data_IF_935440693379
#
_entry.id   IF_935440693379
#
_cell.length_a   1.000
_cell.length_b   1.000
_cell.length_c   1.000
_cell.angle_alpha   90.00
_cell.angle_beta   90.00
_cell.angle_gamma   90.00
#
_symmetry.space_group_name_H-M   'P 1'
#
loop_
_entity.id
_entity.type
_entity.pdbx_description
1 polymer ?
#
# COMPACT_ATOMS: atom_id res chain seq x y z
N UNK A 1 6.62 2.59 11.15
CA UNK A 1 6.10 3.21 10.11
C UNK A 1 4.67 4.28 10.72
N UNK A 2 3.74 3.20 11.73
CA UNK A 2 2.49 4.00 12.11
C UNK A 2 2.88 4.94 13.14
N UNK A 3 3.90 4.75 14.21
CA UNK A 3 4.72 5.86 15.09
C UNK A 3 4.91 7.53 14.36
N UNK A 4 5.17 7.45 13.23
CA UNK A 4 6.07 8.30 12.42
C UNK A 4 4.48 9.42 12.18
N UNK A 5 3.23 7.98 11.72
CA UNK A 5 2.23 8.93 11.07
C UNK A 5 1.58 9.33 12.02
N UNK A 6 1.24 9.16 13.21
CA UNK A 6 0.54 9.65 14.19
C UNK A 6 1.59 11.11 14.71
N UNK A 7 2.45 11.70 14.55
CA UNK A 7 2.85 12.87 14.23
C UNK A 7 2.70 13.58 13.34
N UNK A 8 1.83 13.25 12.77
CA UNK A 8 1.26 14.31 11.35
C UNK A 8 2.60 14.97 10.78
N UNK A 9 3.32 14.27 10.79
CA UNK A 9 4.72 14.59 9.71
C UNK A 9 4.45 15.61 8.84
N UNK A 10 5.24 16.80 8.17
CA UNK A 10 5.10 17.13 6.88
C UNK A 10 5.50 16.23 5.57
N UNK A 11 6.22 15.50 6.05
CA UNK A 11 6.90 14.40 4.96
C UNK A 11 5.96 13.47 4.62
N UNK A 12 4.86 13.84 3.76
CA UNK A 12 4.17 12.96 3.01
C UNK A 12 4.07 11.84 2.44
N UNK A 13 4.91 12.38 1.51
CA UNK A 13 5.99 11.43 0.35
C UNK A 13 6.60 10.40 0.69
N UNK A 14 7.53 10.61 2.18
CA UNK A 14 8.23 9.51 2.63
C UNK A 14 7.54 8.84 3.62
N UNK A 15 6.37 9.37 4.15
CA UNK A 15 5.16 8.46 4.59
C UNK A 15 4.85 7.11 3.93
N UNK A 16 4.42 8.25 2.68
CA UNK A 16 3.45 6.89 1.35
C UNK A 16 4.42 6.02 1.77
N UNK A 17 5.98 6.64 0.92
CA UNK A 17 6.55 5.37 0.67
C UNK A 17 6.90 4.42 1.92
N UNK A 18 7.32 4.79 3.09
CA UNK A 18 6.79 4.13 3.89
C UNK A 18 6.12 2.97 4.50
N UNK A 19 4.39 3.12 4.00
CA UNK A 19 3.78 2.29 4.00
C UNK A 19 3.39 1.62 2.78
N UNK A 20 4.18 1.50 1.73
CA UNK A 20 4.20 0.96 0.17
C UNK A 20 4.94 0.08 0.81
N UNK A 21 6.35 0.24 1.39
CA UNK A 21 7.44 -0.99 1.84
C UNK A 21 6.73 -1.72 2.91
N UNK A 22 5.61 -1.09 3.48
CA UNK A 22 5.06 -1.94 4.82
C UNK A 22 4.17 -3.23 3.71
N UNK A 23 3.17 -2.61 3.01
CA UNK A 23 2.63 -3.13 2.46
C UNK A 23 3.54 -4.67 1.51
N UNK A 24 4.29 -4.30 0.47
CA UNK A 24 4.96 -4.97 0.14
C UNK A 24 5.45 -6.44 1.31
N UNK A 25 5.91 -5.66 2.15
CA UNK A 25 6.14 -6.68 3.50
C UNK A 25 5.43 -8.17 3.65
N UNK A 26 4.13 -7.24 3.92
CA UNK A 26 2.78 -8.26 4.29
C UNK A 26 2.11 -9.02 2.98
N UNK A 27 2.46 -8.45 2.20
CA UNK A 27 2.07 -9.41 0.51
C UNK A 27 3.64 -10.83 0.70
N UNK A 28 5.03 -10.27 0.58
CA UNK A 28 5.61 -11.33 0.71
C UNK A 28 5.58 -12.54 1.75
N UNK A 29 5.08 -11.96 3.15
CA UNK A 29 4.83 -12.70 3.67
C UNK A 29 3.29 -13.61 3.75
N UNK A 30 2.52 -13.39 2.80
CA UNK A 30 1.14 -14.38 2.27
C UNK A 30 0.21 -13.73 3.06
N UNK A 31 -0.13 -12.19 3.52
CA UNK A 31 -0.78 -11.60 3.93
C UNK A 31 -1.53 -10.34 3.23
N UNK A 32 -2.04 -11.27 1.74
CA UNK A 32 -2.73 -10.40 0.98
C UNK A 32 -3.59 -9.29 1.78
N UNK A 33 -4.06 -9.50 2.66
CA UNK A 33 -5.60 -8.58 3.32
C UNK A 33 -4.61 -7.72 4.13
N UNK A 34 -3.93 -7.76 4.72
CA UNK A 34 -3.16 -6.47 5.41
C UNK A 34 -2.48 -5.68 4.28
N UNK A 35 -1.99 -6.30 3.50
CA UNK A 35 -1.24 -5.09 2.16
C UNK A 35 -1.93 -4.60 1.25
N UNK A 36 -3.29 -5.17 1.07
CA UNK A 36 -4.20 -4.13 0.40
C UNK A 36 -5.09 -3.02 1.21
N UNK A 37 -5.53 -3.62 2.47
CA UNK A 37 -5.47 -2.70 3.59
C UNK A 37 -4.67 -1.28 3.81
N UNK A 38 -3.32 -1.63 3.86
CA UNK A 38 -2.50 -0.78 4.02
C UNK A 38 -2.30 0.13 2.64
N UNK A 39 -2.56 -0.35 1.47
CA UNK A 39 -2.25 0.46 0.26
C UNK A 39 -3.56 1.31 -0.03
N UNK A 40 -4.89 1.01 0.29
CA UNK A 40 -5.78 1.43 0.31
C UNK A 40 -5.81 2.57 1.32
N UNK A 41 -5.15 2.79 2.37
CA UNK A 41 -4.94 3.49 3.49
C UNK A 41 -4.80 4.68 2.22
N UNK A 42 -2.94 4.47 1.82
CA UNK A 42 -2.22 5.61 1.42
C UNK A 42 -3.55 5.86 -0.16
N UNK A 43 -4.11 5.40 -0.41
CA UNK A 43 -4.88 5.98 -1.89
C UNK A 43 -5.79 6.93 -1.40
N UNK A 44 -6.75 6.93 -0.07
CA UNK A 44 -7.52 7.09 0.87
C UNK A 44 -7.11 8.78 0.94
N UNK A 45 -6.14 8.79 1.99
CA UNK A 45 -5.85 10.11 2.52
C UNK A 45 -4.22 11.11 1.72
N UNK A 46 -3.80 9.87 0.63
CA UNK A 46 -2.48 10.62 -0.11
C UNK A 46 -2.98 11.96 -0.92
N UNK A 47 -2.58 13.30 -0.76
CA UNK A 47 -3.57 14.26 -1.80
C UNK A 47 -2.71 14.55 -3.15
N UNK A 48 -1.26 14.31 -2.56
CA UNK A 48 -0.40 14.64 -3.75
C UNK A 48 -0.95 13.91 -4.98
N UNK A 49 -0.88 14.20 -6.69
CA UNK A 49 -1.31 13.63 -7.43
C UNK A 49 0.02 13.67 -8.21
N UNK A 50 1.12 14.44 -8.70
CA UNK A 50 1.80 14.42 -9.42
C UNK A 50 3.41 13.94 -9.03
N UNK A 51 3.25 13.42 -7.83
CA UNK A 51 4.33 13.06 -7.32
C UNK A 51 4.74 11.23 -7.71
N UNK A 52 4.24 10.61 -8.29
CA UNK A 52 3.72 9.23 -8.75
C UNK A 52 3.40 7.92 -7.49
N UNK A 53 3.53 8.86 -6.50
CA UNK A 53 3.05 7.53 -5.34
C UNK A 53 1.84 7.11 -5.48
N UNK A 54 0.54 7.67 -6.00
CA UNK A 54 -0.73 7.26 -6.45
C UNK A 54 -0.54 6.47 -7.65
N UNK A 55 0.16 6.41 -8.12
CA UNK A 55 0.55 5.52 -9.57
C UNK A 55 1.03 3.95 -8.78
N UNK A 56 2.19 4.32 -8.23
CA UNK A 56 2.80 3.32 -7.18
C UNK A 56 2.22 2.60 -6.78
N UNK A 57 0.71 3.00 -5.85
CA UNK A 57 -0.35 2.59 -4.96
C UNK A 57 -1.16 1.52 -5.93
N UNK A 58 -1.73 2.25 -7.05
CA UNK A 58 -2.25 1.61 -7.95
C UNK A 58 -1.87 0.54 -8.37
N UNK A 59 -0.45 0.73 -9.24
CA UNK A 59 0.48 -0.69 -10.11
C UNK A 59 -0.36 -1.72 -8.53
N UNK A 60 0.53 -1.59 -7.13
CA UNK A 60 1.01 -2.66 -6.09
C UNK A 60 -0.70 -2.98 -5.97
N UNK A 61 -1.37 -2.40 -5.86
CA UNK A 61 -3.49 -2.57 -5.93
C UNK A 61 -3.40 -3.64 -6.78
N UNK A 62 -3.01 -3.34 -8.06
CA UNK A 62 -3.95 -4.57 -9.11
C UNK A 62 -2.90 -5.43 -9.39
N UNK A 63 -1.44 -5.39 -8.72
CA UNK A 63 -0.59 -7.00 -8.35
C UNK A 63 -1.37 -7.65 -7.40
N UNK A 64 -1.55 -6.86 -6.48
CA UNK A 64 -2.53 -7.54 -5.39
C UNK A 64 -3.67 -8.53 -5.47
N UNK A 65 -4.62 -7.57 -6.41
CA UNK A 65 -6.07 -8.31 -6.63
C UNK A 65 -5.46 -9.55 -7.90
N UNK A 66 -4.86 -9.73 -8.54
CA UNK A 66 -4.71 -10.39 -9.46
C UNK A 66 -3.95 -11.73 -8.61
N UNK A 67 -2.82 -11.40 -7.82
CA UNK A 67 -2.63 -12.52 -6.80
C UNK A 67 -3.41 -13.47 -5.93
N UNK A 68 -4.29 -12.21 -5.80
CA UNK A 68 -5.82 -12.91 -4.87
C UNK A 68 -6.60 -13.29 -5.74
N UNK A 69 -7.26 -13.24 -6.74
CA UNK A 69 -7.69 -13.95 -7.96
C UNK A 69 -7.30 -15.53 -8.29
N UNK A 70 -5.64 -15.41 -8.65
CA UNK A 70 -5.12 -16.94 -8.53
C UNK A 70 -5.01 -17.61 -7.53
N UNK A 71 -5.20 -17.36 -6.67
CA UNK A 71 -5.25 -18.50 -5.36
C UNK A 71 -6.97 -18.48 -5.35
N UNK A 72 -7.56 -18.05 -5.61
CA UNK A 72 -8.76 -18.60 -6.11
C UNK A 72 -9.39 -19.19 -6.82
N UNK A 73 -8.63 -19.48 -7.33
CA UNK A 73 -8.71 -20.66 -9.02
C UNK A 73 -8.39 -21.82 -8.76
N UNK A 74 -7.31 -21.85 -7.52
CA UNK A 74 -6.75 -22.99 -7.59
C UNK A 74 -7.38 -23.86 -6.28
N UNK A 75 -8.39 -23.49 -5.32
CA UNK A 75 -9.19 -23.97 -4.79
C UNK A 75 -10.20 -24.78 -5.19
#
# INVERSE_FOLDING_TARGET
VFAFAKRNTPHQYWLAKSFLLLAEGYRTHDDLFQARATLQSIAANYEAKEDGILTEVNAALARIAAEEKARERVI
#
